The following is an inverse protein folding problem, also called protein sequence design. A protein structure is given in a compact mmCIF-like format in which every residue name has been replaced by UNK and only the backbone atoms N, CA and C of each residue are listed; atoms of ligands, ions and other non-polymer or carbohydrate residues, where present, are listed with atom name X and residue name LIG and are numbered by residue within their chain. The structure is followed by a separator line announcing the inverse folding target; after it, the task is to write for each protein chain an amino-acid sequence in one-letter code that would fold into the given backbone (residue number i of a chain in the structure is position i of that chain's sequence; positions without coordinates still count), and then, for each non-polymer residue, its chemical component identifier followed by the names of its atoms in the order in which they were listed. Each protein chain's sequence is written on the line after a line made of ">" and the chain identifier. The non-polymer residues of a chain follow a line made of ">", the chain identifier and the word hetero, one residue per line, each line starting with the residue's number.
data_IF_675733113658
#
_entry.id   IF_675733113658
#
_cell.length_a   1.000
_cell.length_b   1.000
_cell.length_c   1.000
_cell.angle_alpha   90.00
_cell.angle_beta   90.00
_cell.angle_gamma   90.00
#
_symmetry.space_group_name_H-M   'P 1'
#
loop_
_entity.id
_entity.type
_entity.pdbx_description
1 polymer ?
#
# COMPACT_ATOMS: atom_id res chain seq x y z
N UNK A 1 4.01 17.03 -5.90
CA UNK A 1 2.71 16.62 -5.37
C UNK A 1 3.17 15.31 -6.23
N UNK A 2 2.72 14.29 -5.89
CA UNK A 2 3.16 12.76 -6.45
C UNK A 2 1.68 12.55 -6.95
N UNK A 3 1.88 12.34 -8.47
CA UNK A 3 0.21 12.37 -9.07
C UNK A 3 -0.44 10.88 -9.06
N UNK A 4 -0.64 10.44 -7.37
CA UNK A 4 -1.54 9.74 -7.34
C UNK A 4 -2.56 10.07 -6.23
N UNK A 5 -4.05 9.75 -6.19
CA UNK A 5 -5.02 9.99 -5.56
C UNK A 5 -5.47 8.98 -4.51
N UNK A 6 -5.79 8.83 -3.64
CA UNK A 6 -6.13 7.90 -2.60
C UNK A 6 -7.12 6.93 -3.51
N UNK A 7 -8.25 7.82 -4.35
CA UNK A 7 -9.45 7.41 -5.06
C UNK A 7 -9.09 6.42 -5.99
N UNK A 8 -7.63 5.88 -6.19
CA UNK A 8 -7.34 4.68 -7.46
C UNK A 8 -7.31 3.79 -6.22
N UNK A 9 -6.41 3.96 -5.26
CA UNK A 9 -6.51 2.56 -3.83
C UNK A 9 -7.52 2.48 -3.29
N UNK A 10 -8.85 3.06 -3.27
CA UNK A 10 -10.22 2.92 -3.14
C UNK A 10 -11.09 2.38 -3.70
N UNK A 11 -10.90 2.15 -5.00
CA UNK A 11 -11.23 1.24 -6.45
C UNK A 11 -10.97 -0.33 -5.93
N UNK A 12 -9.79 -0.06 -4.93
CA UNK A 12 -9.44 -1.80 -4.71
C UNK A 12 -10.06 -1.97 -3.23
N UNK A 13 -9.63 -1.17 -2.54
CA UNK A 13 -10.07 -1.52 -1.09
C UNK A 13 -11.04 -0.16 -0.69
N UNK A 14 -13.03 -0.39 -1.03
CA UNK A 14 -13.45 0.35 -0.63
C UNK A 14 -13.36 0.59 0.70
N UNK A 15 -12.94 0.10 1.75
CA UNK A 15 -12.71 0.29 3.41
C UNK A 15 -11.89 1.30 3.42
N UNK A 16 -11.73 2.51 4.02
CA UNK A 16 -10.64 2.89 4.22
C UNK A 16 -9.50 2.82 5.02
N UNK A 17 -10.49 2.14 6.58
CA UNK A 17 -9.43 2.04 7.75
C UNK A 17 -8.76 0.48 7.12
N UNK A 18 -8.72 -0.29 6.41
CA UNK A 18 -8.53 -1.48 5.95
C UNK A 18 -7.05 -1.09 5.25
N UNK A 19 -7.79 0.20 4.21
CA UNK A 19 -6.70 0.84 3.46
C UNK A 19 -5.53 1.13 4.13
N UNK A 20 -6.13 2.03 5.13
CA UNK A 20 -4.49 2.61 5.89
C UNK A 20 -3.96 1.46 6.34
N UNK A 21 -4.77 0.56 7.36
CA UNK A 21 -3.54 -0.68 8.17
C UNK A 21 -2.99 -1.62 6.67
N UNK A 22 -3.25 -1.38 5.45
CA UNK A 22 -2.69 -2.49 4.29
C UNK A 22 -1.39 -1.62 4.02
N UNK A 23 -1.30 -0.40 3.64
CA UNK A 23 -0.84 0.69 3.22
C UNK A 23 0.36 0.88 4.42
N UNK A 24 -0.20 1.09 5.96
CA UNK A 24 1.34 1.29 6.97
C UNK A 24 2.36 -0.01 6.83
N UNK A 25 1.27 -0.97 6.37
CA UNK A 25 1.72 -2.62 7.16
C UNK A 25 3.02 -2.36 5.78
N UNK A 26 2.43 -2.27 4.70
CA UNK A 26 3.51 -2.61 3.63
C UNK A 26 4.46 -1.55 3.25
N UNK A 27 3.88 -0.02 3.57
CA UNK A 27 4.89 1.39 3.76
C UNK A 27 6.13 0.78 4.82
N UNK A 28 5.75 -0.08 6.32
CA UNK A 28 7.21 -0.54 6.94
C UNK A 28 7.68 -1.38 6.17
N UNK A 29 7.39 -2.56 5.70
CA UNK A 29 8.49 -3.41 4.88
C UNK A 29 8.88 -3.09 3.73
N UNK A 30 8.73 -2.15 3.39
CA UNK A 30 9.36 -1.21 2.33
C UNK A 30 10.10 -0.53 2.97
N UNK A 31 9.82 0.12 4.32
CA UNK A 31 10.84 0.84 5.07
C UNK A 31 12.17 -0.14 5.63
N UNK A 32 11.60 -1.58 5.69
CA UNK A 32 12.75 -2.43 5.78
C UNK A 32 13.72 -2.98 4.79
N UNK A 33 13.74 -2.51 3.59
CA UNK A 33 13.92 -2.56 2.62
C UNK A 33 13.61 -3.95 1.47
N UNK A 34 12.08 -4.44 1.98
CA UNK A 34 11.93 -5.29 0.88
C UNK A 34 11.68 -4.97 -0.52
N UNK A 35 11.43 -5.87 -1.39
CA UNK A 35 11.34 -5.23 -2.52
C UNK A 35 10.31 -4.66 -2.83
N UNK A 36 10.67 -3.43 -3.61
CA UNK A 36 9.01 -2.86 -4.12
C UNK A 36 8.64 -3.47 -5.68
N UNK A 37 7.39 -4.01 -5.51
CA UNK A 37 6.74 -4.38 -6.59
C UNK A 37 6.07 -3.33 -7.92
N UNK A 38 6.37 -1.87 -7.65
CA UNK A 38 6.31 -1.11 -8.10
C UNK A 38 7.53 0.21 -8.31
N UNK A 39 7.85 0.49 -9.35
CA UNK A 39 9.13 1.17 -9.39
C UNK A 39 8.50 2.68 -9.27
N UNK A 40 9.36 3.13 -7.98
CA UNK A 40 8.89 4.81 -7.02
C UNK A 40 9.81 5.22 -6.53
N UNK A 41 10.08 7.10 -7.40
CA UNK A 41 10.93 7.18 -5.96
C UNK A 41 10.27 8.34 -5.25
N UNK A 42 9.34 7.72 -4.65
CA UNK A 42 8.44 8.40 -3.74
C UNK A 42 8.68 7.68 -2.13
N UNK A 43 8.20 8.04 -1.30
CA UNK A 43 8.18 7.72 0.30
C UNK A 43 7.67 6.35 0.18
N UNK A 44 8.09 5.37 1.33
CA UNK A 44 7.42 4.04 1.29
C UNK A 44 5.84 4.00 1.52
N UNK A 45 5.09 5.23 1.71
CA UNK A 45 3.78 5.21 1.93
C UNK A 45 3.16 5.38 0.87
N UNK A 46 3.81 6.26 -0.39
CA UNK A 46 3.27 6.54 -1.55
C UNK A 46 2.88 5.21 -3.01
N UNK A 47 4.43 4.53 -2.57
CA UNK A 47 4.55 3.24 -2.78
C UNK A 47 3.81 2.11 -2.70
N UNK A 48 3.17 2.42 -1.58
CA UNK A 48 2.39 1.18 -0.61
C UNK A 48 1.36 1.23 -1.45
N UNK A 49 1.07 2.85 -1.31
CA UNK A 49 -0.47 3.30 -1.88
C UNK A 49 -0.56 2.98 -3.66
N UNK A 50 0.50 2.76 -4.38
CA UNK A 50 0.90 2.71 -5.72
C UNK A 50 0.67 1.11 -6.53
N UNK A 51 1.05 0.33 -4.78
CA UNK A 51 1.08 -1.32 -5.26
C UNK A 51 -0.74 -1.90 -4.81
N UNK A 52 -1.50 -1.41 -4.13
CA UNK A 52 -2.85 -1.15 -3.82
C UNK A 52 -3.00 0.05 -5.22
N UNK A 53 -4.34 -0.27 -5.44
CA UNK A 53 -4.32 0.52 -6.89
C UNK A 53 -3.52 -0.03 -8.11
N UNK A 54 -2.99 -0.45 -7.91
CA UNK A 54 -2.03 -1.91 -9.05
C UNK A 54 -2.32 -3.26 -9.06
N UNK A 55 -3.02 -3.71 -7.56
CA UNK A 55 -3.71 -4.85 -7.58
C UNK A 55 -2.51 -5.36 -7.34
N UNK A 56 -1.24 -5.16 -6.87
CA UNK A 56 0.19 -6.48 -6.38
C UNK A 56 0.02 -6.57 -4.97
N UNK A 57 -0.92 -5.54 -4.28
CA UNK A 57 -1.26 -6.00 -3.16
C UNK A 57 -2.35 -5.42 -2.20
N UNK A 58 -3.01 -6.13 -1.44
CA UNK A 58 -4.96 -6.64 -1.12
C UNK A 58 -4.91 -6.68 0.27
N UNK A 59 -6.04 -6.96 1.07
CA UNK A 59 -6.84 -7.29 1.86
C UNK A 59 -6.03 -8.55 2.35
N UNK A 60 -5.03 -9.56 1.67
CA UNK A 60 -4.36 -10.77 2.03
C UNK A 60 -3.02 -10.06 3.20
N UNK A 61 -2.69 -9.28 2.93
CA UNK A 61 -1.99 -8.31 3.94
C UNK A 61 -2.83 -8.59 5.56
N UNK A 62 -3.89 -8.03 5.30
CA UNK A 62 -4.51 -7.84 6.86
C UNK A 62 -4.71 -9.70 7.91
N UNK A 63 -4.25 -10.71 6.78
CA UNK A 63 -4.12 -12.10 7.34
C UNK A 63 -2.60 -12.35 8.27
N UNK A 64 -1.88 -11.05 7.68
CA UNK A 64 -0.17 -11.82 8.23
C UNK A 64 0.05 -10.80 9.04
N UNK A 65 -1.20 -9.81 9.90
CA UNK A 65 -0.96 -8.88 11.35
C UNK A 65 -0.74 -10.12 12.53
N UNK A 66 0.47 -10.61 12.82
CA UNK A 66 -0.11 -11.30 14.15
C UNK A 66 -0.76 -10.81 15.31
N UNK A 67 -1.68 -11.26 16.23
CA UNK A 67 -2.09 -10.88 17.35
C UNK A 67 -1.19 -10.47 17.90
#
# INVERSE_FOLDING_TARGET
>A
MARITVEDSLKQIPNRFELTLIATYRARMLAQGHTPKVESRNKPTVTALREVAAGHIGREMLRRVPT
#
